data_IF_362116191816
#
_entry.id   IF_362116191816
#
_cell.length_a   1.000
_cell.length_b   1.000
_cell.length_c   1.000
_cell.angle_alpha   90.00
_cell.angle_beta   90.00
_cell.angle_gamma   90.00
#
_symmetry.space_group_name_H-M   'P 1'
#
loop_
_entity.id
_entity.type
_entity.pdbx_description
1 polymer ?
#
# COMPACT_ATOMS: atom_id res chain seq x y z
N UNK A 1 -7.51 0.21 -3.69
CA UNK A 1 -7.97 -0.32 -4.48
C UNK A 1 -9.35 -1.06 -4.36
N UNK A 2 -10.37 -0.41 -4.95
CA UNK A 2 -11.41 -0.68 -4.47
C UNK A 2 -11.84 -1.79 -5.40
N UNK A 3 -12.97 -3.25 -4.73
CA UNK A 3 -13.25 -5.07 -5.15
C UNK A 3 -13.61 -4.58 -6.35
N UNK A 4 -12.94 -3.89 -7.53
CA UNK A 4 -12.92 -4.49 -8.73
C UNK A 4 -12.48 -5.54 -9.44
N UNK A 5 -12.43 -6.65 -8.40
CA UNK A 5 -11.91 -7.75 -9.08
C UNK A 5 -12.84 -9.27 -9.38
N UNK A 6 -13.11 -9.84 -10.38
CA UNK A 6 -13.84 -11.28 -10.65
C UNK A 6 -14.13 -12.11 -9.62
N UNK A 7 -13.17 -12.16 -8.60
CA UNK A 7 -13.39 -13.01 -7.39
C UNK A 7 -14.38 -12.45 -6.35
N UNK A 8 -14.80 -10.81 -6.76
CA UNK A 8 -16.04 -10.34 -6.14
C UNK A 8 -17.15 -9.79 -7.09
N UNK A 9 -17.29 -10.80 -8.33
CA UNK A 9 -18.16 -11.06 -8.80
C UNK A 9 -18.11 -9.71 -10.02
N UNK A 10 -17.20 -8.68 -10.10
CA UNK A 10 -16.78 -7.78 -11.67
C UNK A 10 -16.55 -9.11 -12.59
N UNK A 11 -16.49 -7.85 -13.74
CA UNK A 11 -16.10 -8.00 -15.30
C UNK A 11 -14.41 -8.05 -15.44
N UNK A 12 -13.93 -7.70 -14.13
CA UNK A 12 -12.36 -7.34 -14.51
C UNK A 12 -11.60 -8.53 -14.64
N UNK A 13 -10.56 -8.61 -15.45
CA UNK A 13 -10.10 -9.57 -15.49
C UNK A 13 -9.14 -9.79 -14.88
N UNK A 14 -8.69 -10.29 -13.58
CA UNK A 14 -7.79 -10.61 -12.26
C UNK A 14 -7.79 -11.92 -12.28
N UNK A 15 -6.91 -12.80 -12.87
CA UNK A 15 -6.99 -14.49 -12.62
C UNK A 15 -5.79 -14.71 -11.64
N UNK A 16 -4.71 -13.69 -11.52
CA UNK A 16 -4.19 -13.71 -10.39
C UNK A 16 -4.26 -14.17 -9.32
N UNK A 17 -4.78 -12.60 -9.08
CA UNK A 17 -6.25 -12.08 -7.48
C UNK A 17 -7.11 -12.98 -7.30
N UNK A 18 -7.94 -13.79 -8.19
CA UNK A 18 -8.92 -14.48 -8.29
C UNK A 18 -8.09 -16.01 -7.88
N UNK A 19 -7.19 -16.73 -7.99
CA UNK A 19 -6.42 -17.57 -7.52
C UNK A 19 -5.89 -17.87 -6.35
N UNK A 20 -5.65 -16.19 -6.08
CA UNK A 20 -5.18 -16.39 -4.67
C UNK A 20 -6.30 -16.03 -3.45
N UNK A 21 -7.28 -15.78 -3.72
CA UNK A 21 -8.65 -15.73 -2.85
C UNK A 21 -9.42 -17.14 -3.30
N UNK A 22 -9.15 -18.41 -4.21
CA UNK A 22 -9.58 -19.44 -4.31
C UNK A 22 -8.68 -20.48 -3.08
N UNK A 23 -7.42 -19.89 -3.11
CA UNK A 23 -6.39 -20.73 -2.09
C UNK A 23 -6.60 -20.59 -0.65
N UNK A 24 -7.28 -19.23 -0.25
CA UNK A 24 -7.20 -18.43 1.01
C UNK A 24 -8.50 -18.44 1.68
N UNK A 25 -8.85 -17.20 2.36
CA UNK A 25 -10.13 -16.97 2.73
C UNK A 25 -9.99 -15.45 2.78
N UNK A 26 -11.40 -15.26 1.75
CA UNK A 26 -11.54 -13.81 1.14
C UNK A 26 -12.58 -13.35 2.37
N UNK A 27 -12.62 -11.66 2.55
CA UNK A 27 -13.38 -11.44 3.26
C UNK A 27 -14.33 -10.44 2.62
N UNK A 28 -15.56 -10.74 2.71
CA UNK A 28 -16.46 -9.48 1.93
C UNK A 28 -17.11 -8.30 2.63
N UNK A 29 -16.39 -8.14 3.89
CA UNK A 29 -16.83 -6.77 4.87
C UNK A 29 -15.33 -6.11 5.15
N UNK A 30 -14.47 -5.94 4.40
CA UNK A 30 -13.42 -5.42 4.75
C UNK A 30 -13.48 -3.77 4.05
N UNK A 31 -13.15 -2.96 5.66
CA UNK A 31 -13.14 -1.51 5.56
C UNK A 31 -11.62 -0.96 5.72
N UNK A 32 -11.45 -0.31 5.65
CA UNK A 32 -10.09 0.91 6.31
C UNK A 32 -10.92 2.02 6.78
N UNK A 33 -10.12 2.54 7.72
CA UNK A 33 -10.37 3.18 8.60
C UNK A 33 -10.58 4.66 8.41
N UNK A 34 -9.96 5.34 7.30
CA UNK A 34 -10.19 6.21 6.64
C UNK A 34 -9.59 5.81 5.27
N UNK A 35 -10.91 7.15 4.47
CA UNK A 35 -10.58 6.82 3.01
C UNK A 35 -9.70 7.73 2.25
N UNK A 36 -8.26 7.52 3.01
CA UNK A 36 -7.01 8.85 2.55
C UNK A 36 -5.42 7.63 2.82
N UNK A 37 -4.74 7.78 2.02
CA UNK A 37 -3.98 6.71 2.00
C UNK A 37 -3.22 7.29 3.32
N UNK A 38 -2.47 8.19 3.69
CA UNK A 38 -1.63 8.39 4.87
C UNK A 38 -2.12 7.45 5.96
N UNK A 39 -2.96 8.35 6.70
CA UNK A 39 -3.61 7.73 7.76
C UNK A 39 -4.53 6.85 7.58
N UNK A 40 -5.20 6.30 6.45
CA UNK A 40 -5.30 4.77 6.58
C UNK A 40 -4.39 3.68 6.66
N UNK A 41 -2.91 3.51 6.10
CA UNK A 41 -1.44 3.01 6.30
C UNK A 41 -1.26 2.92 7.69
N UNK A 42 -1.00 4.19 8.31
CA UNK A 42 -0.40 4.29 9.64
C UNK A 42 -1.75 3.80 10.20
N UNK A 43 -3.10 3.65 10.22
CA UNK A 43 -3.93 2.85 10.92
C UNK A 43 -3.44 1.79 10.91
N UNK A 44 -3.56 0.86 9.68
CA UNK A 44 -3.12 -0.45 9.41
C UNK A 44 -1.91 -0.84 9.96
N UNK A 45 -0.86 -0.24 10.40
CA UNK A 45 0.54 -0.38 10.70
C UNK A 45 0.86 0.29 11.66
N UNK A 46 -0.07 0.33 12.98
CA UNK A 46 -0.11 0.81 14.37
C UNK A 46 -1.02 0.22 14.69
N UNK A 47 -2.15 -0.58 13.95
CA UNK A 47 -3.29 -0.60 14.71
C UNK A 47 -4.44 -0.03 15.53
N UNK A 48 -3.90 1.28 15.97
CA UNK A 48 -4.37 2.42 16.29
C UNK A 48 -5.53 3.13 14.97
N UNK A 49 -6.73 3.94 15.55
CA UNK A 49 -7.35 4.46 14.60
C UNK A 49 -6.85 5.67 14.33
N UNK A 50 -7.22 6.10 12.93
CA UNK A 50 -6.92 7.51 12.71
C UNK A 50 -7.31 8.93 13.44
N UNK A 51 -8.04 8.99 14.22
CA UNK A 51 -7.85 9.73 15.51
C UNK A 51 -7.12 9.80 16.44
N UNK A 52 -7.19 8.02 17.02
CA UNK A 52 -6.02 7.92 17.60
C UNK A 52 -4.50 8.35 17.66
N UNK A 53 -4.40 7.94 16.35
CA UNK A 53 -2.83 8.17 15.59
C UNK A 53 -2.74 9.97 15.83
N UNK A 54 -3.59 10.57 15.86
CA UNK A 54 -3.94 12.00 15.48
C UNK A 54 -3.50 12.34 13.72
N UNK A 55 -3.76 11.24 12.75
CA UNK A 55 -2.92 11.74 11.69
C UNK A 55 -4.82 11.31 10.45
N UNK A 56 -5.47 12.51 10.10
CA UNK A 56 -6.27 12.30 9.39
C UNK A 56 -6.26 12.79 7.88
N UNK A 57 -5.00 12.94 7.49
CA UNK A 57 -5.05 13.16 6.16
C UNK A 57 -4.06 12.11 5.12
N UNK A 58 -3.33 12.86 4.45
CA UNK A 58 -2.53 12.13 3.61
C UNK A 58 -1.33 12.52 4.32
N UNK A 59 -0.77 13.67 4.44
CA UNK A 59 0.00 14.58 5.20
C UNK A 59 0.04 13.78 6.72
N UNK A 60 0.93 12.94 6.60
CA UNK A 60 1.28 12.29 8.21
C UNK A 60 2.86 12.88 8.44
N UNK A 61 2.72 12.89 9.82
CA UNK A 61 3.93 13.50 9.89
C UNK A 61 3.99 13.94 11.95
N UNK A 62 4.76 12.81 12.50
CA UNK A 62 4.68 13.53 14.29
C UNK A 62 3.91 12.41 14.89
N UNK A 63 3.56 11.28 14.39
CA UNK A 63 2.55 10.48 14.79
C UNK A 63 3.85 9.42 16.34
N UNK A 64 5.40 9.57 15.40
CA UNK A 64 6.28 8.53 16.37
C UNK A 64 6.08 9.44 17.50
N UNK A 65 6.03 10.86 17.72
CA UNK A 65 6.78 12.03 18.81
C UNK A 65 5.53 11.50 19.65
N UNK A 66 4.31 11.66 19.39
CA UNK A 66 2.61 11.45 19.88
C UNK A 66 2.80 9.97 20.98
N UNK A 67 3.03 8.91 19.75
CA UNK A 67 3.37 7.46 20.20
C UNK A 67 4.21 7.03 20.50
N UNK A 68 5.51 7.11 20.97
CA UNK A 68 6.68 6.73 20.91
C UNK A 68 6.93 5.14 21.58
N UNK A 69 5.45 4.55 22.03
CA UNK A 69 5.73 3.06 22.28
C UNK A 69 4.88 2.41 21.41
N UNK A 70 4.21 3.04 20.45
CA UNK A 70 3.49 2.35 19.70
C UNK A 70 4.49 1.16 18.70
N UNK A 71 3.79 -0.05 18.84
CA UNK A 71 4.51 -1.26 18.16
C UNK A 71 4.29 -1.23 17.02
N UNK A 72 4.31 -1.11 15.93
CA UNK A 72 4.21 -1.01 14.44
C UNK A 72 4.19 -2.49 13.70
N UNK A 73 3.47 -2.85 13.24
CA UNK A 73 3.85 -4.44 12.36
C UNK A 73 4.86 -4.44 12.08
N UNK A 74 5.52 -3.93 11.01
CA UNK A 74 7.03 -4.63 10.95
C UNK A 74 8.11 -4.59 12.14
N UNK A 75 8.30 -3.19 13.10
CA UNK A 75 8.90 -3.44 14.53
C UNK A 75 8.08 -4.63 14.95
N UNK A 76 7.06 -4.79 15.12
CA UNK A 76 6.69 -6.62 16.16
C UNK A 76 7.88 -7.76 15.72
N UNK A 77 7.21 -7.55 14.23
CA UNK A 77 8.20 -8.63 13.48
C UNK A 77 9.31 -8.91 13.52
N UNK A 78 9.56 -7.92 13.41
CA UNK A 78 11.59 -7.70 13.09
C UNK A 78 11.99 -7.75 15.04
N UNK A 79 10.89 -7.74 15.94
CA UNK A 79 11.41 -8.18 17.34
C UNK A 79 10.99 -9.70 17.26
N UNK A 80 10.44 -10.36 16.73
CA UNK A 80 10.53 -11.45 16.87
C UNK A 80 10.91 -12.77 15.95
N UNK A 81 12.08 -11.75 15.62
CA UNK A 81 13.21 -12.16 14.29
C UNK A 81 13.16 -13.10 12.98
N UNK A 82 11.82 -11.89 12.37
CA UNK A 82 11.46 -12.33 11.03
C UNK A 82 12.48 -11.11 10.52
N UNK A 83 12.87 -11.19 9.39
CA UNK A 83 13.25 -10.75 8.62
C UNK A 83 12.15 -9.30 7.67
N UNK A 84 12.20 -8.59 7.94
CA UNK A 84 11.38 -7.81 7.40
C UNK A 84 11.97 -6.33 6.52
N UNK A 85 11.28 -7.13 5.12
CA UNK A 85 11.27 -6.08 3.76
C UNK A 85 10.38 -5.09 3.43
N UNK A 86 10.72 -3.84 3.76
CA UNK A 86 9.96 -2.81 2.99
C UNK A 86 10.53 -2.60 1.42
N UNK A 87 9.38 -2.54 0.56
CA UNK A 87 9.27 -2.41 -0.83
C UNK A 87 8.31 -1.78 -1.55
N UNK A 88 8.48 -0.28 -1.99
CA UNK A 88 6.90 0.58 -3.19
C UNK A 88 6.69 1.00 -1.99
N UNK A 89 5.05 1.38 -1.93
CA UNK A 89 4.38 1.95 -0.99
C UNK A 89 3.61 1.16 -0.31
N UNK A 90 4.41 1.37 0.94
CA UNK A 90 3.59 0.48 2.69
C UNK A 90 3.26 1.44 3.42
N UNK A 91 4.03 2.97 3.59
CA UNK A 91 3.66 4.13 4.23
C UNK A 91 2.95 5.05 2.93
N UNK A 92 2.74 6.16 3.82
CA UNK A 92 2.86 7.30 2.99
C UNK A 92 4.28 8.30 2.43
N UNK A 93 4.91 7.40 1.78
CA UNK A 93 6.04 7.44 1.26
C UNK A 93 7.18 6.52 1.72
N UNK A 94 8.44 6.54 1.70
CA UNK A 94 9.59 5.97 2.29
C UNK A 94 11.13 6.37 3.04
N UNK A 95 10.45 8.05 3.13
CA UNK A 95 11.06 9.00 4.25
C UNK A 95 10.80 9.83 4.55
N UNK A 96 10.94 10.63 6.17
CA UNK A 96 10.59 11.33 6.61
C UNK A 96 9.71 10.58 7.87
N UNK A 97 9.19 11.84 8.12
CA UNK A 97 8.38 11.37 9.80
C UNK A 97 7.35 10.88 9.87
N UNK A 98 6.95 10.86 8.23
CA UNK A 98 5.39 9.65 8.08
C UNK A 98 5.42 8.31 8.20
N UNK A 99 6.63 7.78 8.15
CA UNK A 99 7.30 5.87 7.73
C UNK A 99 7.91 5.77 9.03
N UNK A 100 8.35 4.75 8.69
CA UNK A 100 8.91 3.63 9.90
C UNK A 100 10.67 3.51 9.79
N UNK A 101 11.81 4.48 9.49
CA UNK A 101 12.67 3.87 8.62
C UNK A 101 13.79 2.65 9.27
N UNK A 102 13.41 2.98 11.09
CA UNK A 102 14.43 2.14 11.74
C UNK A 102 14.03 0.55 12.01
N UNK A 103 13.03 0.25 11.45
CA UNK A 103 11.99 -0.60 12.13
C UNK A 103 11.99 -1.64 10.83
N UNK A 104 13.01 -1.52 9.44
CA UNK A 104 13.23 -1.97 8.35
C UNK A 104 14.60 -2.76 8.53
N UNK A 105 14.92 -4.30 8.63
CA UNK A 105 15.92 -4.94 8.11
C UNK A 105 16.80 -4.66 6.78
N UNK A 106 15.63 -4.07 5.45
CA UNK A 106 15.98 -3.95 4.54
C UNK A 106 15.12 -3.27 3.28
N UNK A 107 15.23 -1.69 3.20
CA UNK A 107 14.53 -1.36 2.07
C UNK A 107 14.91 -1.23 0.76
N UNK A 108 13.75 -1.73 -0.04
CA UNK A 108 14.61 -1.88 -1.76
C UNK A 108 13.70 -0.77 -2.56
N UNK A 109 14.46 -0.22 -2.85
CA UNK A 109 13.93 1.05 -3.72
C UNK A 109 13.88 0.91 -5.07
N UNK A 110 12.03 1.07 -5.46
CA UNK A 110 11.72 0.80 -6.67
C UNK A 110 10.43 1.13 -6.94
N UNK A 111 9.75 1.53 -8.55
CA UNK A 111 9.77 2.42 -8.79
C UNK A 111 8.46 1.68 -9.36
N UNK A 112 7.13 2.24 -10.25
CA UNK A 112 6.18 1.62 -10.92
C UNK A 112 6.62 0.67 -12.18
N UNK A 113 7.73 1.46 -12.44
CA UNK A 113 8.20 1.11 -14.06
C UNK A 113 8.67 -0.59 -13.44
N UNK A 114 9.64 -0.88 -12.50
CA UNK A 114 9.97 -1.53 -12.15
C UNK A 114 9.23 -2.84 -11.58
N UNK A 115 8.00 -2.50 -11.83
CA UNK A 115 6.95 -3.99 -12.13
C UNK A 115 6.28 -4.04 -13.21
N UNK A 116 6.26 -3.22 -14.17
CA UNK A 116 5.75 -3.14 -15.40
C UNK A 116 5.93 -4.31 -16.47
N UNK A 117 5.14 -5.14 -17.27
CA UNK A 117 6.02 -5.88 -17.81
C UNK A 117 6.49 -4.91 -19.00
N UNK A 118 7.35 -5.98 -20.07
CA UNK A 118 7.55 -4.69 -21.03
C UNK A 118 6.50 -4.64 -22.23
N UNK A 119 5.57 -5.29 -22.50
CA UNK A 119 4.61 -4.91 -23.39
C UNK A 119 3.56 -3.51 -22.85
N UNK A 120 3.45 -3.80 -21.43
CA UNK A 120 2.95 -2.35 -21.11
C UNK A 120 3.84 -1.24 -20.77
N UNK A 121 4.69 -1.32 -20.96
CA UNK A 121 5.92 -0.14 -21.49
C UNK A 121 5.88 0.65 -22.86
N UNK A 122 5.55 -0.99 -23.58
CA UNK A 122 5.39 -0.33 -25.11
C UNK A 122 4.19 0.33 -25.43
N UNK A 123 3.29 -0.13 -24.89
CA UNK A 123 2.08 0.28 -24.74
C UNK A 123 1.63 1.83 -24.31
N UNK A 124 2.11 2.08 -23.43
CA UNK A 124 2.47 3.23 -22.38
C UNK A 124 3.66 4.03 -23.44
N UNK A 125 4.59 3.97 -23.91
CA UNK A 125 5.32 4.26 -25.10
C UNK A 125 4.67 5.12 -26.31
N UNK A 126 3.57 4.05 -26.64
CA UNK A 126 2.77 4.26 -28.24
C UNK A 126 1.94 5.35 -27.45
N UNK A 127 0.95 5.52 -26.49
CA UNK A 127 0.05 6.57 -25.78
C UNK A 127 0.77 7.78 -25.93
N UNK A 128 1.81 7.58 -25.44
CA UNK A 128 2.29 9.04 -25.35
C UNK A 128 2.74 9.64 -26.82
N UNK A 129 3.20 8.65 -27.49
CA UNK A 129 3.61 9.48 -29.01
C UNK A 129 2.72 9.71 -29.56
N UNK A 130 0.99 9.09 -29.60
CA UNK A 130 -0.09 9.15 -30.53
C UNK A 130 -0.69 10.58 -29.59
N UNK A 131 -0.21 11.20 -28.07
CA UNK A 131 -0.36 12.43 -27.75
C UNK A 131 -1.95 12.23 -27.31
N UNK A 132 -2.66 10.73 -27.18
CA UNK A 132 -3.98 10.60 -26.00
C UNK A 132 -3.51 10.09 -25.12
N UNK A 133 -3.60 11.43 -24.32
CA UNK A 133 -3.36 11.29 -22.77
C UNK A 133 -4.73 11.25 -22.08
N UNK A 134 -5.04 10.14 -21.92
CA UNK A 134 -6.58 10.01 -20.92
C UNK A 134 -7.64 9.30 -21.95
N UNK A 135 -8.36 8.24 -21.13
CA UNK A 135 -9.64 7.81 -21.39
C UNK A 135 -10.75 9.16 -21.56
N UNK A 136 -11.33 9.52 -22.43
CA UNK A 136 -12.17 10.17 -22.75
C UNK A 136 -13.36 9.83 -21.39
N UNK A 137 -13.52 9.87 -20.64
CA UNK A 137 -14.51 9.35 -19.64
C UNK A 137 -16.25 10.31 -19.77
#
# INVERSE_FOLDING_TARGET
>A
MRPELGTYGTDAFTPNIDRLASAGVRFDQAYCQQAVCGASRLSLMSGLYPIRTGEQTFHVSGWRDRHPGVLTMNQHFGQQGYQTIGLGKVYHGHSGRGVDPKNWDRWVDISAADYAKPENLETLARALAEGEIGDEK
#
